data_IF_619270062805
#
_entry.id   IF_619270062805
#
_cell.length_a   1.000
_cell.length_b   1.000
_cell.length_c   1.000
_cell.angle_alpha   90.00
_cell.angle_beta   90.00
_cell.angle_gamma   90.00
#
_symmetry.space_group_name_H-M   'P 1'
#
loop_
_entity.id
_entity.type
_entity.pdbx_description
1 polymer ?
#
# COMPACT_ATOMS: atom_id res chain seq x y z
N UNK A 1 -7.75 29.34 15.89
CA UNK A 1 -7.51 29.80 14.54
C UNK A 1 -6.90 28.49 13.42
N UNK A 2 -8.00 27.86 12.83
CA UNK A 2 -7.83 26.03 12.45
C UNK A 2 -7.83 26.75 10.88
N UNK A 3 -5.77 26.09 10.87
CA UNK A 3 -5.35 26.31 9.06
C UNK A 3 -6.29 25.21 8.67
N UNK A 4 -6.85 25.31 7.48
CA UNK A 4 -7.43 24.84 6.69
C UNK A 4 -6.25 24.44 5.45
N UNK A 5 -5.56 23.84 4.71
CA UNK A 5 -4.72 23.45 4.42
C UNK A 5 -5.55 23.15 2.57
N UNK A 6 -5.14 23.47 1.14
CA UNK A 6 -5.26 23.45 0.51
C UNK A 6 -5.27 21.63 -0.42
N UNK A 7 -6.94 21.10 -0.40
CA UNK A 7 -6.26 19.67 -0.36
C UNK A 7 -6.74 19.13 0.32
N UNK A 8 -7.02 19.62 1.54
CA UNK A 8 -7.45 19.04 3.04
C UNK A 8 -9.15 17.76 2.80
N UNK A 9 -9.81 18.80 2.11
CA UNK A 9 -11.19 18.01 2.01
C UNK A 9 -11.21 17.15 0.85
N UNK A 10 -10.27 17.08 -0.10
CA UNK A 10 -9.89 16.16 -1.22
C UNK A 10 -9.19 14.59 -0.68
N UNK A 11 -8.85 15.07 0.09
CA UNK A 11 -7.59 13.65 1.06
C UNK A 11 -8.68 13.60 1.70
N UNK A 12 -9.08 14.61 2.64
CA UNK A 12 -10.66 13.05 3.41
C UNK A 12 -11.90 12.80 2.70
N UNK A 13 -12.18 13.13 1.48
CA UNK A 13 -12.94 12.18 0.80
C UNK A 13 -12.25 10.99 0.01
N UNK A 14 -10.93 11.45 -0.36
CA UNK A 14 -9.93 10.03 -0.68
C UNK A 14 -9.89 9.24 0.50
N UNK A 15 -9.74 9.32 1.71
CA UNK A 15 -9.22 8.43 2.94
C UNK A 15 -10.89 7.88 3.09
N UNK A 16 -12.01 8.95 3.08
CA UNK A 16 -13.33 8.24 2.49
C UNK A 16 -13.70 7.02 2.13
N UNK A 17 -13.22 7.40 0.95
CA UNK A 17 -13.25 6.26 -0.14
C UNK A 17 -12.91 5.18 -0.25
N UNK A 18 -11.21 5.39 0.09
CA UNK A 18 -10.43 3.88 0.35
C UNK A 18 -10.94 2.89 1.62
N UNK A 19 -11.75 3.51 2.43
CA UNK A 19 -12.13 3.17 3.76
C UNK A 19 -13.44 2.54 3.24
N UNK A 20 -14.36 2.87 2.74
CA UNK A 20 -15.41 2.29 2.43
C UNK A 20 -14.70 0.95 1.16
N UNK A 21 -14.20 1.16 0.58
CA UNK A 21 -13.50 -0.16 -0.51
C UNK A 21 -12.50 -1.36 0.54
N UNK A 22 -12.26 -0.79 1.27
CA UNK A 22 -11.58 -2.15 2.26
C UNK A 22 -12.68 -2.56 2.58
N UNK A 23 -13.73 -1.78 3.36
CA UNK A 23 -14.69 -2.44 4.45
C UNK A 23 -15.38 -3.58 3.61
N UNK A 24 -16.27 -3.15 1.95
CA UNK A 24 -16.46 -4.16 0.83
C UNK A 24 -15.64 -5.11 0.48
N UNK A 25 -14.04 -4.93 0.63
CA UNK A 25 -13.61 -6.56 0.38
C UNK A 25 -13.45 -7.49 1.50
N UNK A 26 -13.24 -6.94 2.98
CA UNK A 26 -13.38 -7.60 4.39
C UNK A 26 -15.33 -8.45 4.58
N UNK A 27 -15.99 -7.56 3.47
CA UNK A 27 -17.21 -8.24 3.57
C UNK A 27 -17.18 -9.41 3.06
N UNK A 28 -16.24 -9.71 2.07
CA UNK A 28 -15.85 -11.06 1.43
C UNK A 28 -14.65 -11.74 1.63
N UNK A 29 -14.15 -11.38 2.96
CA UNK A 29 -12.97 -12.08 3.46
C UNK A 29 -13.30 -13.56 3.56
N UNK A 30 -12.47 -14.77 3.14
CA UNK A 30 -12.64 -16.18 3.17
C UNK A 30 -11.50 -16.71 4.29
N UNK A 31 -11.87 -17.32 5.18
CA UNK A 31 -11.11 -18.20 5.95
C UNK A 31 -10.60 -17.18 7.02
N UNK A 32 -9.30 -17.52 7.95
CA UNK A 32 -8.92 -17.23 8.89
C UNK A 32 -7.83 -15.95 8.35
N UNK A 33 -7.64 -14.60 9.01
CA UNK A 33 -7.01 -13.52 9.26
C UNK A 33 -5.22 -14.15 9.75
N UNK A 34 -4.52 -14.12 8.81
CA UNK A 34 -3.48 -14.03 9.32
C UNK A 34 -2.55 -13.41 9.97
N UNK A 35 -1.72 -13.02 11.00
CA UNK A 35 -1.48 -11.89 11.71
C UNK A 35 -0.26 -12.08 11.36
N UNK A 36 0.65 -11.18 10.82
CA UNK A 36 2.05 -11.40 10.95
C UNK A 36 2.86 -10.35 12.14
N UNK A 37 3.52 -10.94 12.95
CA UNK A 37 4.05 -9.66 13.74
C UNK A 37 5.36 -9.75 14.57
N UNK A 38 6.21 -8.63 14.73
CA UNK A 38 7.42 -8.57 15.30
C UNK A 38 6.89 -7.44 16.43
N UNK A 39 8.32 -6.85 17.28
CA UNK A 39 8.22 -6.38 18.36
C UNK A 39 8.25 -4.46 18.14
N UNK A 40 8.10 -4.31 16.86
CA UNK A 40 7.18 -2.98 16.06
C UNK A 40 6.46 -3.04 15.58
N UNK A 41 5.52 -4.04 14.96
CA UNK A 41 4.75 -3.90 13.93
C UNK A 41 3.93 -5.36 13.75
N UNK A 42 2.73 -4.92 13.73
CA UNK A 42 1.84 -5.89 13.10
C UNK A 42 1.69 -6.11 11.54
N UNK A 43 1.11 -6.72 11.07
CA UNK A 43 0.22 -7.13 9.51
C UNK A 43 -0.52 -8.02 9.89
N UNK A 44 -1.82 -7.51 8.81
CA UNK A 44 -3.17 -8.31 8.86
C UNK A 44 -3.35 -9.21 7.29
N UNK A 45 -3.33 -10.76 7.09
CA UNK A 45 -3.16 -10.64 5.63
C UNK A 45 -4.72 -11.61 5.29
N UNK A 46 -5.84 -11.03 5.07
CA UNK A 46 -6.90 -11.71 4.61
C UNK A 46 -6.85 -11.87 3.62
N UNK A 47 -7.47 -13.23 2.84
CA UNK A 47 -7.94 -13.52 1.27
C UNK A 47 -9.28 -12.89 1.07
N UNK A 48 -9.54 -12.33 0.35
CA UNK A 48 -10.65 -11.50 0.02
C UNK A 48 -11.28 -12.08 -1.62
N UNK A 49 -12.56 -12.44 -1.59
CA UNK A 49 -13.21 -12.82 -3.13
C UNK A 49 -13.62 -11.33 -3.62
N UNK A 50 -13.32 -11.26 -4.84
CA UNK A 50 -13.94 -10.07 -5.92
C UNK A 50 -14.39 -10.55 -7.38
N UNK A 51 -15.13 -9.75 -7.92
CA UNK A 51 -16.19 -10.03 -8.82
C UNK A 51 -14.93 -10.47 -10.00
N UNK A 52 -13.47 -10.58 -10.11
CA UNK A 52 -12.27 -10.36 -11.06
C UNK A 52 -11.36 -11.31 -9.91
N UNK A 53 -12.02 -12.21 -9.44
CA UNK A 53 -10.74 -12.87 -8.71
C UNK A 53 -10.36 -12.69 -7.34
N UNK A 54 -10.23 -13.64 -6.56
CA UNK A 54 -9.23 -13.58 -5.42
C UNK A 54 -8.32 -12.43 -5.12
N UNK A 55 -7.84 -11.71 -4.14
CA UNK A 55 -7.16 -11.15 -3.69
C UNK A 55 -6.68 -11.00 -1.93
N UNK A 56 -5.17 -11.14 -1.78
CA UNK A 56 -4.13 -11.01 -0.42
C UNK A 56 -5.23 -9.40 -0.17
N UNK A 57 -6.13 -8.87 0.68
CA UNK A 57 -5.83 -8.14 1.56
C UNK A 57 -4.57 -8.21 2.46
N UNK A 58 -3.76 -6.96 2.52
CA UNK A 58 -2.46 -6.61 3.31
C UNK A 58 -2.74 -5.41 3.99
N UNK A 59 -2.79 -5.71 5.62
CA UNK A 59 -3.01 -4.50 6.52
C UNK A 59 -1.97 -4.04 7.07
N UNK A 60 -1.99 -2.98 7.75
CA UNK A 60 -1.17 -2.42 8.92
C UNK A 60 -2.18 -1.57 10.10
N UNK A 61 -2.02 -1.59 10.71
CA UNK A 61 -3.28 -1.67 11.81
C UNK A 61 -2.73 -0.25 12.81
N UNK A 62 -1.61 -0.18 12.66
CA UNK A 62 -0.68 1.26 13.20
C UNK A 62 -0.78 2.08 12.29
N UNK A 63 -0.40 1.80 11.23
CA UNK A 63 -0.45 3.18 10.08
C UNK A 63 -2.00 3.25 9.53
N UNK A 64 -3.21 2.39 9.43
CA UNK A 64 -4.22 2.47 8.74
C UNK A 64 -4.26 2.43 7.36
N UNK A 65 -2.79 1.95 7.18
CA UNK A 65 -2.42 1.90 5.48
C UNK A 65 -2.95 0.09 5.49
N UNK A 66 -3.26 0.16 3.64
CA UNK A 66 -3.74 -1.47 3.33
C UNK A 66 -3.72 -1.22 1.61
N UNK A 67 -3.21 -2.78 1.33
CA UNK A 67 -3.27 -2.88 -0.20
C UNK A 67 -3.80 -4.06 -0.65
N UNK A 68 -4.55 -4.50 -1.51
CA UNK A 68 -5.39 -5.77 -2.36
C UNK A 68 -4.73 -6.37 -3.51
N UNK A 69 -4.12 -7.20 -3.28
CA UNK A 69 -2.40 -7.80 -4.33
C UNK A 69 -3.20 -9.13 -5.01
N UNK A 70 -3.78 -9.04 -6.66
CA UNK A 70 -4.37 -10.00 -6.98
C UNK A 70 -2.94 -10.79 -7.01
N UNK A 71 -3.55 -12.20 -7.57
CA UNK A 71 -2.03 -13.09 -7.93
C UNK A 71 -1.07 -12.89 -8.63
N UNK A 72 -1.14 -11.91 -10.05
CA UNK A 72 -0.01 -11.35 -10.51
C UNK A 72 0.68 -10.44 -9.95
N UNK A 73 -0.18 -9.79 -8.93
CA UNK A 73 0.57 -8.42 -8.57
C UNK A 73 1.57 -8.87 -7.12
N UNK A 74 1.20 -10.33 -6.52
CA UNK A 74 1.87 -10.74 -5.64
C UNK A 74 3.35 -11.48 -6.76
N UNK A 75 3.08 -11.86 -7.33
CA UNK A 75 4.01 -12.83 -7.80
C UNK A 75 5.08 -11.91 -8.40
N UNK A 76 4.98 -10.58 -9.16
CA UNK A 76 5.85 -9.48 -9.52
C UNK A 76 6.52 -9.15 -7.96
N UNK A 77 6.14 -9.31 -7.49
CA UNK A 77 7.15 -8.93 -6.43
C UNK A 77 7.93 -9.95 -5.93
N UNK A 78 7.59 -11.06 -6.28
CA UNK A 78 8.88 -12.30 -5.93
C UNK A 78 9.62 -12.29 -6.78
N UNK A 79 9.61 -11.53 -8.07
CA UNK A 79 10.25 -11.45 -9.32
C UNK A 79 11.58 -10.14 -8.39
N UNK A 80 11.62 -9.61 -7.82
CA UNK A 80 12.12 -8.32 -7.30
C UNK A 80 13.36 -8.81 -6.24
N UNK A 81 14.50 -7.91 -6.43
CA UNK A 81 15.51 -8.89 -5.91
C UNK A 81 15.65 -7.94 -4.47
N UNK A 82 16.15 -8.44 -3.59
CA UNK A 82 16.47 -8.06 -1.81
C UNK A 82 16.85 -6.49 -2.08
N UNK A 83 17.64 -6.22 -2.88
CA UNK A 83 18.10 -4.51 -2.78
C UNK A 83 17.16 -3.71 -3.49
N UNK A 84 15.94 -4.08 -3.85
CA UNK A 84 14.67 -3.00 -4.77
C UNK A 84 13.88 -3.17 -3.21
N UNK A 85 13.73 -4.14 -2.49
CA UNK A 85 13.22 -4.03 -1.38
C UNK A 85 13.45 -2.85 -0.10
N UNK A 86 14.82 -3.55 0.27
CA UNK A 86 15.66 -2.49 0.82
C UNK A 86 15.57 -1.12 0.94
N UNK A 87 15.84 -0.55 -0.65
CA UNK A 87 15.53 0.89 -0.97
C UNK A 87 13.64 1.00 -0.82
N UNK A 88 12.85 0.38 -0.78
CA UNK A 88 11.60 0.90 -0.46
C UNK A 88 11.37 1.21 0.96
N UNK A 89 11.78 -0.04 1.63
CA UNK A 89 12.07 0.16 3.36
C UNK A 89 12.63 1.56 3.70
N UNK A 90 13.68 1.76 2.98
CA UNK A 90 14.59 2.73 3.38
C UNK A 90 13.69 4.30 2.87
N UNK A 91 13.39 3.80 2.02
CA UNK A 91 12.35 5.60 1.85
C UNK A 91 10.86 5.10 1.19
N UNK A 92 9.94 4.61 2.43
CA UNK A 92 8.46 4.43 2.45
C UNK A 92 7.97 5.32 1.14
N UNK A 93 8.32 6.48 1.33
CA UNK A 93 7.49 7.59 0.50
C UNK A 93 8.03 7.62 -0.85
N UNK A 94 9.79 7.39 -0.90
CA UNK A 94 10.50 7.98 -1.99
C UNK A 94 9.95 7.42 -3.22
N UNK A 95 10.28 8.40 -4.24
CA UNK A 95 10.57 7.76 -6.01
C UNK A 95 11.65 6.63 -5.54
N UNK A 96 11.45 5.22 -6.11
CA UNK A 96 12.72 4.44 -6.69
C UNK A 96 13.24 4.59 -7.82
N UNK A 97 13.05 5.20 -8.81
CA UNK A 97 13.55 5.85 -9.63
C UNK A 97 14.19 7.36 -9.44
N UNK A 98 15.79 7.03 -9.70
CA UNK A 98 16.77 8.50 -9.36
C UNK A 98 16.08 9.33 -10.62
N UNK A 99 15.98 10.80 -10.50
CA UNK A 99 16.34 11.64 -11.34
C UNK A 99 17.47 11.63 -12.04
N UNK A 100 17.19 11.90 -13.44
CA UNK A 100 18.70 11.32 -14.43
C UNK A 100 18.84 12.84 -13.94
N UNK A 101 19.98 12.87 -13.73
CA UNK A 101 20.60 14.75 -13.66
C UNK A 101 20.42 15.10 -15.08
N UNK A 102 19.71 16.45 -15.14
CA UNK A 102 19.77 17.88 -15.88
C UNK A 102 20.81 17.60 -16.64
N UNK A 103 20.99 17.07 -18.08
CA UNK A 103 21.62 17.06 -18.77
C UNK A 103 21.84 18.54 -18.85
N UNK A 104 23.59 19.19 -18.28
CA UNK A 104 23.04 21.39 -18.60
C UNK A 104 24.06 21.11 -19.77
N UNK A 105 23.28 21.40 -20.80
CA UNK A 105 23.66 21.49 -22.17
C UNK A 105 24.82 22.20 -22.13
N UNK A 106 25.87 21.98 -22.94
CA UNK A 106 27.00 22.64 -22.86
C UNK A 106 27.13 23.80 -23.60
N UNK A 107 28.07 24.55 -22.69
CA UNK A 107 28.41 26.22 -24.09
C UNK A 107 29.46 25.60 -24.75
#
# INVERSE_FOLDING_TARGET
MTIGWEGEREDADNAARAERERLRLLEHAQGETLVLGNEFSEIRVTKVETRNGARLLVESPRSGQWIALCPLELEALTWQQTATFSEMIGHPFGSLVKDEPDVEDGE
#
